data_IF_513610715654
#
_entry.id   IF_513610715654
#
_cell.length_a   1.000
_cell.length_b   1.000
_cell.length_c   1.000
_cell.angle_alpha   90.00
_cell.angle_beta   90.00
_cell.angle_gamma   90.00
#
_symmetry.space_group_name_H-M   'P 1'
#
loop_
_entity.id
_entity.type
_entity.pdbx_description
1 polymer ?
#
# COMPACT_ATOMS: atom_id res chain seq x y z
N UNK A 1 -27.24 18.59 -1.30
CA UNK A 1 -27.58 18.12 -3.06
C UNK A 1 -26.21 17.04 -2.58
N UNK A 2 -26.66 15.84 -3.41
CA UNK A 2 -25.94 14.78 -2.81
C UNK A 2 -26.53 13.05 -4.46
N UNK A 3 -25.66 13.98 -5.03
CA UNK A 3 -25.69 12.69 -5.93
C UNK A 3 -24.90 13.28 -7.23
N UNK A 4 -24.63 14.69 -7.00
CA UNK A 4 -23.40 15.45 -7.90
C UNK A 4 -22.18 15.44 -7.10
N UNK A 5 -21.56 15.43 -5.80
CA UNK A 5 -21.01 15.09 -4.65
C UNK A 5 -20.59 13.52 -5.31
N UNK A 6 -21.11 12.72 -5.41
CA UNK A 6 -20.85 11.19 -5.94
C UNK A 6 -20.19 11.45 -7.20
N UNK A 7 -20.14 12.05 -8.45
CA UNK A 7 -19.53 12.16 -9.22
C UNK A 7 -18.54 12.94 -9.12
N UNK A 8 -18.42 13.50 -8.16
CA UNK A 8 -16.80 13.80 -7.81
C UNK A 8 -15.76 12.34 -7.60
N UNK A 9 -16.77 11.50 -7.10
CA UNK A 9 -16.83 10.11 -6.66
C UNK A 9 -16.25 9.19 -8.03
N UNK A 10 -16.56 9.51 -9.05
CA UNK A 10 -16.92 8.92 -10.57
C UNK A 10 -15.51 9.63 -11.34
N UNK A 11 -15.67 11.04 -11.31
CA UNK A 11 -14.65 12.00 -12.18
C UNK A 11 -13.75 12.27 -11.80
N UNK A 12 -12.63 11.04 -11.02
CA UNK A 12 -11.01 11.13 -11.14
C UNK A 12 -10.50 9.87 -10.80
N UNK A 13 -11.28 8.96 -10.28
CA UNK A 13 -10.72 7.44 -9.72
C UNK A 13 -10.08 6.79 -11.22
N UNK A 14 -10.21 7.06 -12.50
CA UNK A 14 -9.61 6.60 -13.55
C UNK A 14 -8.28 7.79 -14.13
N UNK A 15 -8.33 9.00 -13.24
CA UNK A 15 -7.49 10.00 -13.88
C UNK A 15 -5.83 9.76 -12.70
N UNK A 16 -6.87 9.53 -11.21
CA UNK A 16 -5.72 9.64 -10.22
C UNK A 16 -5.22 8.20 -10.05
N UNK A 17 -6.05 6.77 -10.75
CA UNK A 17 -5.35 5.91 -10.78
C UNK A 17 -3.87 5.99 -11.61
N UNK A 18 -4.57 6.69 -13.20
CA UNK A 18 -3.63 6.93 -14.12
C UNK A 18 -2.53 7.59 -13.77
N UNK A 19 -2.41 8.67 -12.83
CA UNK A 19 -1.25 9.33 -12.33
C UNK A 19 -0.37 8.38 -11.23
N UNK A 20 -1.25 7.41 -10.04
CA UNK A 20 -0.59 6.71 -9.58
C UNK A 20 0.31 5.84 -9.98
N UNK A 21 -0.23 5.18 -11.03
CA UNK A 21 0.04 3.94 -12.01
C UNK A 21 1.36 4.55 -12.94
N UNK A 22 1.32 5.38 -13.20
CA UNK A 22 2.73 6.63 -13.71
C UNK A 22 3.51 6.66 -12.83
N UNK A 23 3.01 7.06 -11.96
CA UNK A 23 4.24 7.43 -10.31
C UNK A 23 4.87 6.58 -10.34
N UNK A 24 4.02 5.23 -10.07
CA UNK A 24 4.56 3.94 -8.88
C UNK A 24 5.75 3.53 -10.29
N UNK A 25 4.90 3.50 -11.59
CA UNK A 25 6.01 2.67 -12.62
C UNK A 25 7.31 3.46 -12.77
N UNK A 26 7.08 5.08 -12.98
CA UNK A 26 8.53 5.43 -12.95
C UNK A 26 9.34 5.15 -11.63
N UNK A 27 9.00 5.25 -10.72
CA UNK A 27 10.07 5.08 -9.50
C UNK A 27 10.09 3.36 -9.23
N UNK A 28 9.40 2.58 -10.14
CA UNK A 28 9.90 1.07 -10.19
C UNK A 28 9.14 0.45 -9.22
N UNK A 29 8.05 1.12 -8.20
CA UNK A 29 7.68 0.32 -7.02
C UNK A 29 6.41 -0.01 -7.49
N UNK A 30 5.83 0.05 -9.03
CA UNK A 30 4.71 -1.00 -9.29
C UNK A 30 4.53 -2.30 -8.94
N UNK A 31 5.42 -2.91 -9.04
CA UNK A 31 5.41 -4.06 -8.83
C UNK A 31 5.27 -4.85 -7.52
N UNK A 32 5.77 -3.64 -6.29
CA UNK A 32 5.42 -3.65 -4.57
C UNK A 32 3.57 -3.66 -4.37
N UNK A 33 2.92 -2.88 -5.36
CA UNK A 33 1.58 -2.91 -5.11
C UNK A 33 0.55 -3.52 -5.57
N UNK A 34 1.22 -4.32 -6.71
CA UNK A 34 1.16 -5.75 -7.19
C UNK A 34 1.06 -7.09 -6.51
N UNK A 35 1.94 -6.96 -5.43
CA UNK A 35 2.49 -7.83 -4.61
C UNK A 35 3.12 -8.82 -5.46
N UNK A 36 4.01 -8.52 -6.64
CA UNK A 36 4.41 -9.54 -7.53
C UNK A 36 6.14 -9.62 -7.05
N UNK A 37 6.21 -8.26 -5.82
CA UNK A 37 7.44 -7.83 -4.91
C UNK A 37 7.37 -8.05 -3.15
N UNK A 38 6.98 -9.03 -2.78
CA UNK A 38 7.03 -8.97 -1.33
C UNK A 38 7.95 -9.04 -0.26
N UNK A 39 7.98 -8.92 0.80
CA UNK A 39 9.00 -9.00 1.66
C UNK A 39 9.58 -10.14 2.01
N UNK A 40 10.77 -10.61 1.74
CA UNK A 40 11.36 -11.61 2.17
C UNK A 40 11.18 -12.11 3.39
N UNK A 41 11.10 -13.17 3.13
CA UNK A 41 10.97 -14.37 4.72
C UNK A 41 12.04 -14.07 5.44
N UNK A 42 12.25 -13.96 6.82
CA UNK A 42 13.38 -14.34 7.47
C UNK A 42 14.50 -15.47 7.21
N UNK A 43 15.27 -15.16 6.95
CA UNK A 43 16.62 -16.30 7.05
C UNK A 43 16.61 -17.12 7.96
N UNK A 44 16.82 -18.21 7.83
CA UNK A 44 17.51 -19.28 9.12
C UNK A 44 18.17 -18.71 9.76
N UNK A 45 19.01 -18.96 10.87
CA UNK A 45 19.99 -18.42 12.25
C UNK A 45 21.34 -18.66 11.27
N UNK A 46 21.33 -19.89 10.69
CA UNK A 46 22.50 -20.63 10.43
C UNK A 46 23.02 -20.84 8.83
N UNK A 47 22.12 -19.62 8.17
CA UNK A 47 22.53 -18.64 6.92
C UNK A 47 23.94 -18.56 6.91
N UNK A 48 24.53 -18.72 5.42
CA UNK A 48 25.98 -18.14 5.20
C UNK A 48 26.04 -16.73 5.34
N UNK A 49 27.04 -15.85 5.31
CA UNK A 49 27.52 -14.42 5.15
C UNK A 49 26.63 -14.14 4.21
N UNK A 50 27.44 -15.07 2.77
CA UNK A 50 26.64 -14.61 1.73
C UNK A 50 25.68 -14.32 1.22
N UNK A 51 24.35 -15.27 2.42
CA UNK A 51 22.88 -15.24 1.97
C UNK A 51 22.56 -14.22 2.55
N UNK A 52 22.85 -13.87 4.12
CA UNK A 52 22.82 -12.64 5.13
C UNK A 52 22.72 -11.49 3.82
N UNK A 53 24.53 -11.40 3.20
CA UNK A 53 24.36 -9.68 2.43
C UNK A 53 23.56 -9.99 1.25
N UNK A 54 22.89 -10.86 0.95
CA UNK A 54 22.27 -10.55 -0.41
C UNK A 54 20.69 -10.57 -0.13
N UNK A 55 20.50 -10.98 0.88
CA UNK A 55 19.25 -10.85 1.48
C UNK A 55 19.46 -9.05 2.27
N UNK A 56 19.68 -9.14 3.19
CA UNK A 56 19.85 -7.65 3.22
C UNK A 56 19.46 -6.77 2.28
N UNK A 57 20.40 -6.58 1.07
CA UNK A 57 20.51 -5.91 0.18
C UNK A 57 18.65 -6.26 -0.97
N UNK A 58 18.87 -7.22 -0.50
CA UNK A 58 16.91 -7.32 -1.15
C UNK A 58 16.03 -7.37 -0.45
N UNK A 59 15.95 -6.96 0.59
CA UNK A 59 15.35 -6.83 2.04
C UNK A 59 15.36 -4.94 1.85
N UNK A 60 16.25 -4.42 2.21
CA UNK A 60 16.43 -2.58 2.20
C UNK A 60 15.90 -2.27 0.62
N UNK A 61 16.13 -3.25 -0.30
CA UNK A 61 15.25 -2.62 -2.29
C UNK A 61 14.12 -2.46 -1.89
N UNK A 62 13.76 -3.92 -1.13
CA UNK A 62 12.20 -3.93 -0.87
C UNK A 62 11.79 -2.48 -0.31
N UNK A 63 12.24 -2.48 0.72
CA UNK A 63 12.09 -1.27 1.94
C UNK A 63 11.91 -0.25 0.78
N UNK A 64 12.45 0.07 0.53
CA UNK A 64 13.06 1.64 -0.11
C UNK A 64 11.74 1.46 -1.14
N UNK A 65 11.59 0.56 -2.33
CA UNK A 65 10.11 0.56 -3.10
C UNK A 65 8.70 0.36 -2.69
N UNK A 66 8.73 -0.66 -0.56
CA UNK A 66 7.74 -0.42 -0.31
C UNK A 66 7.31 1.18 0.27
N UNK A 67 7.92 1.90 0.96
CA UNK A 67 8.65 3.08 1.21
C UNK A 67 8.47 4.32 0.43
N UNK A 68 8.33 4.14 -0.95
CA UNK A 68 8.20 4.93 -2.43
C UNK A 68 6.67 4.70 -2.25
N UNK A 69 5.88 3.47 -2.90
CA UNK A 69 4.90 3.24 -2.80
C UNK A 69 3.31 3.81 -1.91
N UNK A 70 4.29 3.28 -0.41
CA UNK A 70 3.34 3.94 0.49
C UNK A 70 3.47 5.45 0.66
N UNK A 71 3.89 6.40 0.06
CA UNK A 71 4.54 7.75 -0.03
C UNK A 71 3.58 8.53 -1.44
N UNK A 72 3.67 7.95 -2.33
CA UNK A 72 2.67 8.19 -3.35
C UNK A 72 1.84 7.87 -3.58
N UNK A 73 0.57 6.44 -3.00
CA UNK A 73 -0.42 6.75 -2.53
C UNK A 73 -0.84 7.30 -1.59
N UNK A 74 -0.11 7.41 -0.32
CA UNK A 74 -0.74 8.48 0.92
C UNK A 74 -0.52 9.53 0.49
N UNK A 75 0.10 10.07 -0.68
CA UNK A 75 0.13 11.53 -0.49
C UNK A 75 -0.89 12.25 -1.58
N UNK A 76 -1.21 11.21 -2.74
CA UNK A 76 -1.97 11.52 -3.72
C UNK A 76 -3.53 11.21 -3.22
N UNK A 77 -3.71 10.95 -2.09
CA UNK A 77 -5.48 10.97 -1.65
C UNK A 77 -5.26 12.46 -0.94
N UNK A 78 -6.34 13.33 -1.19
CA UNK A 78 -7.12 14.16 -1.00
C UNK A 78 -6.79 14.23 1.50
N UNK A 79 -6.96 15.10 1.97
CA UNK A 79 -6.61 15.33 3.02
C UNK A 79 -7.59 14.88 4.16
N UNK A 80 -9.02 14.83 3.42
CA UNK A 80 -10.15 14.54 3.87
C UNK A 80 -10.34 12.80 3.83
N UNK A 81 -10.24 12.23 2.83
CA UNK A 81 -10.22 11.21 2.77
C UNK A 81 -8.86 9.87 3.88
N UNK A 82 -7.89 10.75 3.85
CA UNK A 82 -6.69 10.24 4.72
C UNK A 82 -7.26 10.58 6.17
N UNK A 83 -7.64 11.39 6.31
CA UNK A 83 -7.91 11.87 8.23
C UNK A 83 -8.77 11.03 8.24
N UNK A 84 -10.25 10.77 7.37
CA UNK A 84 -11.39 9.92 7.92
C UNK A 84 -10.36 8.29 7.91
N UNK A 85 -9.71 7.95 7.28
CA UNK A 85 -9.04 6.56 7.07
C UNK A 85 -7.74 6.44 8.77
N UNK A 86 -6.94 7.55 8.70
CA UNK A 86 -6.67 7.66 9.70
C UNK A 86 -7.68 7.33 11.45
N UNK A 87 -8.15 8.14 11.18
CA UNK A 87 -9.57 8.69 12.30
C UNK A 87 -10.41 6.97 12.98
N UNK A 88 -10.10 6.15 11.74
CA UNK A 88 -10.70 4.65 11.53
C UNK A 88 -9.83 3.90 11.82
N UNK A 89 -8.70 4.03 11.68
CA UNK A 89 -7.25 3.41 11.99
C UNK A 89 -7.31 3.28 13.70
N UNK A 90 -7.29 4.53 14.15
CA UNK A 90 -7.01 4.71 15.43
C UNK A 90 -8.28 4.33 16.55
N UNK A 91 -10.09 4.00 15.89
CA UNK A 91 -10.68 3.81 16.27
C UNK A 91 -10.99 2.37 16.59
N UNK A 92 -11.02 1.97 17.86
CA UNK A 92 -11.16 0.37 18.25
C UNK A 92 -12.34 -0.57 17.17
N UNK A 93 -12.68 0.21 16.34
CA UNK A 93 -13.67 -0.74 15.57
C UNK A 93 -12.86 -1.56 14.02
N UNK A 94 -11.68 -1.21 14.26
CA UNK A 94 -11.49 -1.80 12.89
C UNK A 94 -11.25 -3.89 13.04
N UNK A 95 -11.00 -4.13 14.27
CA UNK A 95 -10.77 -5.55 14.62
C UNK A 95 -12.51 -6.48 14.14
N UNK A 96 -13.15 -5.61 14.76
CA UNK A 96 -14.86 -5.85 14.30
C UNK A 96 -14.66 -5.95 12.60
N UNK A 97 -14.32 -5.31 11.78
CA UNK A 97 -14.77 -5.61 10.66
C UNK A 97 -13.86 -6.22 9.94
N UNK A 98 -13.09 -6.67 9.76
CA UNK A 98 -11.52 -7.96 10.17
C UNK A 98 -12.49 -9.16 10.15
N UNK A 99 -12.81 -9.17 11.44
CA UNK A 99 -13.71 -10.77 11.52
C UNK A 99 -14.38 -10.83 11.17
N UNK A 100 -15.87 -10.00 11.07
CA UNK A 100 -17.25 -10.14 10.07
C UNK A 100 -17.09 -10.44 9.11
N UNK A 101 -16.12 -9.86 8.18
CA UNK A 101 -15.58 -10.16 6.62
C UNK A 101 -15.34 -11.58 5.91
N UNK A 102 -15.10 -11.91 7.12
CA UNK A 102 -14.53 -13.91 6.71
C UNK A 102 -15.64 -14.84 7.10
N UNK A 103 -16.36 -14.79 8.36
CA UNK A 103 -17.26 -15.78 8.28
C UNK A 103 -18.60 -15.54 7.88
N UNK A 104 -19.20 -15.50 6.34
CA UNK A 104 -20.01 -15.23 5.87
C UNK A 104 -19.80 -16.34 4.44
N UNK A 105 -19.34 -17.36 5.08
CA UNK A 105 -19.20 -18.47 4.09
C UNK A 105 -20.54 -19.15 4.63
#
# INVERSE_FOLDING_TARGET
MNFIERLEGEMNWGSWKFDVELQLTVQKAMPVVQGRVTKLEPLPFDASENEKKTYDTALKCFEELDAVARYIIGSSVRPEPKNHILTCRTSTLFTVFMSNGMNRG
#
